data_IF_766060962972
#
_entry.id   IF_766060962972
#
_cell.length_a   1.000
_cell.length_b   1.000
_cell.length_c   1.000
_cell.angle_alpha   90.00
_cell.angle_beta   90.00
_cell.angle_gamma   90.00
#
_symmetry.space_group_name_H-M   'P 1'
#
loop_
_entity.id
_entity.type
_entity.pdbx_description
1 polymer ?
#
# COMPACT_ATOMS: atom_id res chain seq x y z
N UNK A 1 9.69 68.10 -64.72
CA UNK A 1 9.98 67.87 -63.23
C UNK A 1 10.82 67.41 -62.72
N UNK A 2 12.16 67.26 -63.31
CA UNK A 2 13.13 65.97 -63.05
C UNK A 2 14.69 67.13 -63.14
N UNK A 3 14.49 68.86 -63.23
CA UNK A 3 15.23 69.51 -62.31
C UNK A 3 15.44 69.27 -61.12
N UNK A 4 14.13 69.09 -59.94
CA UNK A 4 13.86 69.59 -58.60
C UNK A 4 14.49 68.13 -58.20
N UNK A 5 14.73 67.27 -58.43
CA UNK A 5 14.79 66.01 -58.41
C UNK A 5 16.09 66.07 -58.33
N UNK A 6 17.17 66.43 -59.42
CA UNK A 6 18.37 66.49 -59.26
C UNK A 6 19.12 68.01 -58.45
N UNK A 7 17.96 68.77 -58.00
CA UNK A 7 18.67 69.79 -56.89
C UNK A 7 18.50 69.03 -55.58
N UNK A 8 17.74 67.80 -55.52
CA UNK A 8 17.76 67.77 -53.96
C UNK A 8 18.99 66.45 -54.21
N UNK A 9 19.52 66.03 -54.79
CA UNK A 9 20.64 64.98 -54.82
C UNK A 9 21.67 65.67 -54.32
N UNK A 10 21.87 66.71 -54.70
CA UNK A 10 22.97 67.55 -53.86
C UNK A 10 22.50 67.98 -52.54
N UNK A 11 22.10 68.36 -51.89
CA UNK A 11 21.56 68.15 -50.51
C UNK A 11 22.49 67.56 -49.62
N UNK A 12 23.44 68.06 -48.96
CA UNK A 12 24.34 67.39 -48.23
C UNK A 12 24.65 68.16 -46.78
N UNK A 13 23.90 67.53 -45.50
CA UNK A 13 23.75 67.37 -44.68
C UNK A 13 25.48 67.50 -43.30
N UNK A 14 25.57 68.81 -42.52
CA UNK A 14 26.81 68.64 -42.08
C UNK A 14 26.77 68.06 -40.65
N UNK A 15 27.26 66.87 -40.19
CA UNK A 15 27.36 67.15 -38.03
C UNK A 15 28.54 66.36 -38.05
N UNK A 16 29.10 67.08 -36.62
CA UNK A 16 30.28 66.54 -36.04
C UNK A 16 31.72 66.84 -36.74
N UNK A 17 31.37 68.33 -37.82
CA UNK A 17 32.29 68.15 -38.54
C UNK A 17 32.67 67.05 -40.03
N UNK A 18 31.99 66.86 -40.26
CA UNK A 18 31.60 65.97 -41.42
C UNK A 18 30.36 65.72 -42.14
N UNK A 19 30.41 65.89 -43.60
CA UNK A 19 29.70 65.93 -44.32
C UNK A 19 29.16 64.62 -44.91
N UNK A 20 27.52 64.49 -45.04
CA UNK A 20 26.57 63.25 -45.30
C UNK A 20 25.85 63.66 -46.90
N UNK A 21 25.75 62.86 -47.70
CA UNK A 21 24.59 63.07 -48.90
C UNK A 21 23.51 62.56 -48.45
N UNK A 22 22.58 63.31 -48.55
CA UNK A 22 21.06 62.66 -48.45
C UNK A 22 20.73 61.73 -47.98
N UNK A 23 21.12 60.94 -49.39
CA UNK A 23 20.55 59.45 -49.59
C UNK A 23 21.33 59.06 -47.95
N UNK A 24 22.23 59.39 -48.23
CA UNK A 24 23.50 58.33 -46.94
C UNK A 24 22.76 58.50 -45.41
N UNK A 25 21.85 59.68 -45.08
CA UNK A 25 21.10 59.97 -44.28
C UNK A 25 19.51 59.15 -43.90
N UNK A 26 19.47 58.92 -45.42
CA UNK A 26 17.74 58.53 -45.43
C UNK A 26 18.28 57.17 -45.43
N UNK A 27 19.03 56.30 -45.90
CA UNK A 27 19.46 54.79 -45.64
C UNK A 27 19.64 54.94 -44.42
N UNK A 28 20.54 55.61 -43.59
CA UNK A 28 20.58 55.26 -42.30
C UNK A 28 19.49 55.57 -41.01
N UNK A 29 18.45 56.69 -41.77
CA UNK A 29 17.19 56.72 -40.80
C UNK A 29 16.21 54.91 -41.26
N UNK A 30 15.87 54.88 -42.42
CA UNK A 30 15.16 53.72 -42.83
C UNK A 30 15.80 52.78 -41.85
N UNK A 31 17.75 52.36 -41.77
CA UNK A 31 18.02 50.77 -41.19
C UNK A 31 17.49 51.18 -39.38
N UNK A 32 17.97 52.57 -38.81
CA UNK A 32 17.33 52.97 -37.72
C UNK A 32 15.68 52.54 -37.03
N UNK A 33 14.81 53.37 -38.05
CA UNK A 33 13.53 52.62 -38.08
C UNK A 33 13.53 51.08 -37.64
N UNK A 34 13.87 50.62 -38.57
CA UNK A 34 13.85 49.03 -39.09
C UNK A 34 13.88 48.34 -37.51
N UNK A 35 15.32 49.00 -36.90
CA UNK A 35 15.87 48.81 -35.99
C UNK A 35 14.96 48.71 -34.80
N UNK A 36 14.35 50.16 -34.62
CA UNK A 36 13.54 50.59 -33.76
C UNK A 36 12.00 49.92 -33.53
N UNK A 37 11.53 49.20 -34.91
CA UNK A 37 10.42 48.39 -34.92
C UNK A 37 10.98 47.10 -34.53
N UNK A 38 12.03 46.45 -34.99
CA UNK A 38 12.68 45.19 -34.60
C UNK A 38 12.67 45.43 -33.04
N UNK A 39 12.68 46.04 -31.92
CA UNK A 39 13.41 46.68 -30.54
C UNK A 39 11.79 46.62 -29.80
N UNK A 40 11.05 46.87 -30.64
CA UNK A 40 9.66 47.21 -29.84
C UNK A 40 8.79 46.15 -30.42
N UNK A 41 8.80 45.68 -31.35
CA UNK A 41 8.36 44.12 -31.08
C UNK A 41 8.52 43.10 -30.71
N UNK A 42 10.10 42.97 -30.31
CA UNK A 42 10.37 42.12 -29.22
C UNK A 42 10.34 42.62 -27.66
N UNK A 43 10.46 43.51 -27.78
CA UNK A 43 9.92 44.03 -26.64
C UNK A 43 8.53 43.97 -25.71
N UNK A 44 7.98 43.80 -26.72
CA UNK A 44 6.79 43.79 -26.42
C UNK A 44 6.27 41.62 -26.33
N UNK A 45 7.09 41.61 -27.05
CA UNK A 45 6.48 39.65 -26.82
C UNK A 45 7.06 39.53 -25.36
N UNK A 46 8.43 40.21 -25.10
CA UNK A 46 9.38 39.84 -23.97
C UNK A 46 7.99 40.21 -22.44
N UNK A 47 6.96 41.00 -22.86
CA UNK A 47 6.46 41.71 -22.29
C UNK A 47 5.03 40.45 -21.67
N UNK A 48 4.22 40.09 -23.08
CA UNK A 48 3.09 39.46 -23.56
C UNK A 48 3.83 38.21 -22.32
N UNK A 49 5.20 37.23 -22.46
CA UNK A 49 5.21 35.82 -21.71
C UNK A 49 5.93 36.46 -20.69
N UNK A 50 6.39 37.04 -20.35
CA UNK A 50 6.27 38.27 -18.48
C UNK A 50 5.42 38.07 -17.96
N UNK A 51 4.23 38.09 -18.55
CA UNK A 51 2.68 38.67 -18.00
C UNK A 51 2.02 37.45 -17.76
N UNK A 52 2.29 36.53 -19.04
CA UNK A 52 1.55 34.67 -18.78
C UNK A 52 2.33 33.96 -17.64
N UNK A 53 3.80 34.24 -18.12
CA UNK A 53 5.02 33.45 -16.72
C UNK A 53 3.83 33.85 -15.68
N UNK A 54 3.48 35.13 -15.43
CA UNK A 54 3.08 35.46 -14.12
C UNK A 54 1.80 35.37 -13.53
N UNK A 55 1.01 34.89 -14.42
CA UNK A 55 0.16 34.38 -14.54
C UNK A 55 -0.21 32.38 -14.03
N UNK A 56 0.96 32.07 -14.93
CA UNK A 56 1.11 30.79 -14.24
C UNK A 56 1.31 30.59 -12.87
N UNK A 57 2.84 31.84 -12.55
CA UNK A 57 3.40 31.32 -11.15
C UNK A 57 2.11 31.64 -10.23
N UNK A 58 1.44 32.34 -10.25
CA UNK A 58 -0.05 33.07 -9.46
C UNK A 58 -1.36 31.60 -9.65
N UNK A 59 -1.09 30.41 -10.35
CA UNK A 59 -2.34 29.87 -10.53
C UNK A 59 -1.21 28.62 -9.52
N UNK A 60 -0.23 28.31 -10.08
CA UNK A 60 0.82 27.14 -9.43
C UNK A 60 0.64 27.59 -7.75
N UNK A 61 1.33 28.58 -7.66
CA UNK A 61 0.91 29.23 -6.12
C UNK A 61 -0.23 28.66 -4.98
N UNK A 62 -1.31 29.21 -5.95
CA UNK A 62 -2.79 28.63 -5.32
C UNK A 62 -3.16 27.22 -5.53
N UNK A 63 -2.43 26.49 -6.52
CA UNK A 63 -2.71 25.21 -6.35
C UNK A 63 -1.78 24.36 -5.58
N UNK A 64 -1.10 25.01 -4.73
CA UNK A 64 -0.04 24.54 -4.30
C UNK A 64 -0.56 24.80 -2.79
N UNK A 65 -0.82 25.74 -2.65
CA UNK A 65 -2.23 26.26 -1.39
C UNK A 65 -3.07 25.56 -0.97
N UNK A 66 -3.73 24.84 -1.91
CA UNK A 66 -4.58 24.28 -1.89
C UNK A 66 -4.57 22.95 -1.60
N UNK A 67 -3.43 21.88 -2.16
CA UNK A 67 -2.90 20.96 -1.94
C UNK A 67 -2.05 20.68 -0.19
N UNK A 68 -1.62 21.85 0.28
CA UNK A 68 -1.23 21.89 0.87
C UNK A 68 -2.63 22.16 2.62
N UNK A 69 -3.77 22.74 2.46
CA UNK A 69 -4.56 22.83 2.68
C UNK A 69 -5.25 21.00 2.96
N UNK A 70 -5.30 20.41 2.17
CA UNK A 70 -5.99 19.08 1.61
C UNK A 70 -4.72 18.18 2.17
N UNK A 71 -3.72 18.06 2.19
CA UNK A 71 -2.73 17.29 2.73
C UNK A 71 -2.78 17.62 4.54
N UNK A 72 -3.04 18.94 4.94
CA UNK A 72 -3.46 19.03 6.20
C UNK A 72 -4.47 18.40 6.69
N UNK A 73 -5.65 18.94 6.49
CA UNK A 73 -7.01 17.44 6.80
C UNK A 73 -6.90 16.41 6.25
N UNK A 74 -6.21 15.72 5.26
CA UNK A 74 -5.70 14.42 5.68
C UNK A 74 -5.10 14.05 6.31
N UNK A 75 -4.25 14.52 6.89
CA UNK A 75 -3.24 13.95 8.02
C UNK A 75 -3.81 14.15 9.27
N UNK A 76 -5.03 15.26 9.75
CA UNK A 76 -5.98 15.16 10.69
C UNK A 76 -6.60 14.22 10.81
N UNK A 77 -7.44 13.35 9.93
CA UNK A 77 -8.21 12.67 9.55
C UNK A 77 -7.62 11.45 9.96
N UNK A 78 -6.40 11.14 9.29
CA UNK A 78 -5.43 9.84 9.64
C UNK A 78 -5.31 9.51 11.07
N UNK A 79 -5.30 10.71 11.83
CA UNK A 79 -4.75 10.82 13.12
C UNK A 79 -5.93 10.52 14.07
N UNK A 80 -6.87 10.96 13.43
CA UNK A 80 -8.27 10.50 14.03
C UNK A 80 -8.80 8.77 13.92
N UNK A 81 -8.43 8.66 12.63
CA UNK A 81 -8.82 6.94 12.55
C UNK A 81 -7.49 6.54 13.20
N UNK A 82 -6.49 6.67 13.45
CA UNK A 82 -5.66 5.63 14.24
C UNK A 82 -5.51 5.92 15.70
N UNK A 83 -6.29 6.76 16.11
CA UNK A 83 -6.81 7.17 17.15
C UNK A 83 -8.42 6.00 18.07
N UNK A 84 -8.45 6.37 16.67
CA UNK A 84 -9.91 5.75 16.93
C UNK A 84 -9.76 3.52 16.70
N UNK A 85 -8.96 3.26 15.62
CA UNK A 85 -8.51 1.73 15.61
C UNK A 85 -7.43 1.56 17.38
N UNK A 86 -6.94 2.29 17.65
CA UNK A 86 -5.98 1.91 18.95
C UNK A 86 -6.99 1.84 19.94
N UNK A 87 -7.98 2.88 19.90
CA UNK A 87 -9.37 2.77 21.37
C UNK A 87 -10.23 1.42 20.93
N UNK A 88 -10.64 1.25 19.68
CA UNK A 88 -11.11 -0.79 19.60
C UNK A 88 -10.43 -1.20 20.05
N UNK A 89 -9.01 -1.10 19.77
CA UNK A 89 -7.83 -2.68 19.40
C UNK A 89 -7.76 -2.57 21.30
N UNK A 90 -7.88 -1.59 22.11
CA UNK A 90 -7.89 -1.53 23.65
C UNK A 90 -9.12 -2.09 24.13
N UNK A 91 -10.29 -1.88 23.72
CA UNK A 91 -11.69 -2.31 24.15
C UNK A 91 -11.75 -3.56 23.94
N UNK A 92 -11.35 -4.57 22.71
CA UNK A 92 -10.97 -5.85 22.03
C UNK A 92 -10.31 -6.44 23.42
N UNK A 93 -9.38 -5.93 23.58
CA UNK A 93 -8.06 -6.45 24.82
C UNK A 93 -8.46 -6.85 26.33
N UNK A 94 -9.60 -5.53 26.51
CA UNK A 94 -10.63 -5.61 27.89
C UNK A 94 -11.43 -6.61 27.49
N UNK A 95 -11.87 -6.60 26.39
CA UNK A 95 -13.26 -7.37 26.06
C UNK A 95 -12.50 -8.89 26.43
N UNK A 96 -11.74 -9.36 25.88
CA UNK A 96 -10.93 -10.68 25.85
C UNK A 96 -10.37 -11.04 27.27
N UNK A 97 -9.96 -10.00 27.63
CA UNK A 97 -9.18 -9.93 29.51
C UNK A 97 -10.73 -10.83 30.14
N UNK A 98 -11.66 -10.04 29.81
CA UNK A 98 -12.80 -10.19 30.52
C UNK A 98 -13.88 -11.54 30.20
N UNK A 99 -13.63 -12.26 29.40
CA UNK A 99 -13.47 -13.25 28.54
C UNK A 99 -12.73 -14.47 29.53
N UNK A 100 -11.48 -14.26 29.24
CA UNK A 100 -10.78 -15.14 29.89
C UNK A 100 -10.80 -15.37 31.68
N UNK A 101 -11.51 -14.29 31.99
CA UNK A 101 -11.20 -13.97 33.50
C UNK A 101 -12.72 -14.66 33.99
N UNK A 102 -13.46 -14.42 33.02
CA UNK A 102 -14.41 -15.68 33.31
C UNK A 102 -14.81 -17.08 33.68
N UNK A 103 -14.91 -16.91 35.28
CA UNK A 103 -15.45 -18.49 35.75
C UNK A 103 -16.13 -18.96 34.97
N UNK A 104 -16.92 -19.10 34.51
CA UNK A 104 -17.54 -20.16 33.47
C UNK A 104 -16.79 -21.03 32.11
N UNK A 105 -15.69 -19.73 31.35
CA UNK A 105 -15.04 -20.47 30.96
C UNK A 105 -13.69 -21.57 31.28
N UNK A 106 -13.72 -20.96 31.97
CA UNK A 106 -12.66 -21.46 32.96
C UNK A 106 -13.14 -22.92 33.75
N UNK A 107 -13.95 -22.94 33.87
CA UNK A 107 -15.04 -23.84 34.68
C UNK A 107 -15.10 -25.31 33.22
N UNK A 108 -15.92 -24.42 31.93
CA UNK A 108 -16.17 -25.38 30.96
C UNK A 108 -14.75 -25.93 30.49
N UNK A 109 -13.32 -25.17 30.65
CA UNK A 109 -12.44 -25.99 30.41
C UNK A 109 -11.83 -27.26 31.30
N UNK A 110 -12.03 -27.16 32.65
CA UNK A 110 -11.98 -28.17 33.17
C UNK A 110 -12.83 -29.51 32.63
N UNK A 111 -13.87 -28.81 32.90
CA UNK A 111 -15.01 -30.00 32.42
C UNK A 111 -14.39 -30.98 31.36
N UNK A 112 -14.22 -30.10 30.34
CA UNK A 112 -13.43 -30.74 28.89
C UNK A 112 -12.17 -31.78 29.30
N UNK A 113 -10.94 -31.16 29.96
CA UNK A 113 -9.79 -31.76 30.87
C UNK A 113 -10.61 -32.98 31.42
N UNK A 114 -11.51 -32.92 32.16
CA UNK A 114 -11.74 -34.07 32.80
C UNK A 114 -12.12 -35.33 31.83
N UNK A 115 -13.15 -34.71 31.40
CA UNK A 115 -13.90 -35.41 30.08
C UNK A 115 -12.89 -36.08 29.23
N UNK A 116 -11.92 -35.70 29.01
CA UNK A 116 -10.57 -36.25 27.93
C UNK A 116 -10.09 -37.39 28.77
N UNK A 117 -9.57 -37.01 29.97
CA UNK A 117 -9.25 -38.15 30.91
C UNK A 117 -9.71 -39.17 31.14
N UNK A 118 -11.34 -38.97 31.32
CA UNK A 118 -12.00 -40.12 31.76
C UNK A 118 -12.45 -41.13 30.24
N UNK A 119 -12.65 -40.26 29.31
CA UNK A 119 -11.81 -40.69 28.34
C UNK A 119 -11.17 -41.53 27.21
N UNK A 120 -9.66 -41.04 27.68
CA UNK A 120 -8.58 -41.94 27.17
C UNK A 120 -8.32 -42.90 28.55
N UNK A 121 -8.64 -42.69 29.91
CA UNK A 121 -8.97 -43.62 30.94
C UNK A 121 -9.93 -45.04 30.26
N UNK A 122 -10.95 -44.79 29.88
CA UNK A 122 -12.02 -46.01 29.16
C UNK A 122 -11.32 -46.55 28.20
N UNK A 123 -10.65 -45.86 27.05
CA UNK A 123 -9.94 -46.44 26.20
C UNK A 123 -8.85 -47.65 26.71
N UNK A 124 -8.35 -47.15 27.53
CA UNK A 124 -7.60 -47.69 27.91
C UNK A 124 -7.84 -49.45 28.66
N UNK A 125 -8.82 -48.83 29.39
CA UNK A 125 -9.62 -50.08 30.50
C UNK A 125 -10.45 -50.81 29.53
N UNK A 126 -10.98 -50.35 28.46
CA UNK A 126 -11.27 -51.38 27.03
C UNK A 126 -10.13 -52.10 26.32
N UNK A 127 -8.67 -51.65 25.76
CA UNK A 127 -7.82 -52.21 25.82
C UNK A 127 -7.33 -53.22 26.49
N UNK A 128 -7.28 -53.12 27.74
CA UNK A 128 -7.13 -54.00 28.96
C UNK A 128 -7.81 -55.63 28.93
N UNK A 129 -8.54 -54.86 28.46
CA UNK A 129 -10.26 -56.52 28.85
C UNK A 129 -10.36 -56.72 27.35
N UNK A 130 -10.13 -56.11 26.20
CA UNK A 130 -10.16 -57.04 25.45
C UNK A 130 -8.71 -58.00 24.94
N UNK A 131 -7.41 -57.18 25.77
CA UNK A 131 -5.83 -58.36 25.89
C UNK A 131 -6.20 -59.68 26.76
N UNK A 132 -7.31 -59.11 27.83
CA UNK A 132 -7.28 -60.30 29.13
C UNK A 132 -8.25 -60.81 28.67
N UNK A 133 -9.17 -60.91 28.59
CA UNK A 133 -10.17 -61.58 26.97
C UNK A 133 -9.38 -62.71 26.18
N UNK A 134 -8.68 -62.41 25.38
CA UNK A 134 -7.45 -62.39 24.33
C UNK A 134 -7.11 -64.31 25.01
N UNK A 135 -6.38 -63.74 26.34
CA UNK A 135 -5.01 -64.23 27.05
C UNK A 135 -6.44 -65.46 27.68
N UNK A 136 -7.18 -65.46 28.20
CA UNK A 136 -8.36 -66.52 29.01
C UNK A 136 -8.99 -66.68 27.72
N UNK A 137 -9.46 -66.59 26.47
CA UNK A 137 -9.70 -67.55 25.30
C UNK A 137 -8.66 -68.73 25.07
N UNK A 138 -6.93 -67.77 24.36
CA UNK A 138 -5.79 -68.71 24.91
C UNK A 138 -5.56 -69.62 25.27
N UNK A 139 -5.82 -69.38 26.98
CA UNK A 139 -5.65 -70.18 28.07
C UNK A 139 -7.01 -71.42 27.92
N UNK A 140 -8.38 -71.06 27.92
CA UNK A 140 -9.14 -72.19 27.47
C UNK A 140 -9.08 -73.08 26.09
N UNK A 141 -8.14 -72.56 25.32
CA UNK A 141 -8.55 -73.05 24.27
C UNK A 141 -7.13 -73.74 24.55
N UNK A 142 -5.91 -74.12 24.84
CA UNK A 142 -4.82 -74.67 25.25
C UNK A 142 -5.18 -76.48 26.24
N UNK A 143 -6.40 -75.54 27.34
CA UNK A 143 -6.74 -76.21 28.20
C UNK A 143 -7.81 -77.60 27.69
N UNK A 144 -8.16 -76.96 26.80
CA UNK A 144 -9.38 -78.12 25.94
C UNK A 144 -8.59 -79.18 24.82
N UNK A 145 -7.22 -78.35 24.18
CA UNK A 145 -6.58 -79.34 23.85
C UNK A 145 -5.61 -80.11 24.43
N UNK A 146 -5.19 -79.96 25.84
CA UNK A 146 -4.48 -80.85 26.75
C UNK A 146 -5.43 -81.72 26.97
N UNK A 147 -6.55 -81.23 27.61
CA UNK A 147 -7.77 -82.82 27.59
C UNK A 147 -8.03 -83.58 26.79
N UNK A 148 -8.04 -83.33 25.64
CA UNK A 148 -8.22 -83.67 23.91
C UNK A 148 -6.94 -85.14 23.79
N UNK A 149 -6.35 -84.46 24.22
CA UNK A 149 -4.83 -85.27 23.87
C UNK A 149 -4.52 -86.25 25.02
N UNK A 150 -5.20 -85.61 25.86
CA UNK A 150 -5.12 -87.13 26.93
C UNK A 150 -6.24 -88.20 26.79
N UNK A 151 -7.25 -87.80 26.42
CA UNK A 151 -8.63 -88.48 26.36
C UNK A 151 -8.12 -89.98 25.03
N UNK A 152 -7.37 -88.83 23.79
CA UNK A 152 -7.04 -89.80 23.15
C UNK A 152 -5.81 -90.81 23.00
N UNK A 153 -5.15 -90.85 24.47
CA UNK A 153 -4.09 -91.27 24.87
C UNK A 153 -5.37 -92.94 25.96
N UNK A 154 -6.23 -92.50 26.15
CA UNK A 154 -6.56 -93.59 26.82
C UNK A 154 -7.41 -94.99 26.22
N UNK A 155 -6.95 -96.10 26.88
CA UNK A 155 -6.97 -97.35 25.49
C UNK A 155 -8.31 -97.89 25.63
N UNK A 156 -8.75 -98.08 24.81
CA UNK A 156 -9.94 -98.13 24.38
C UNK A 156 -11.27 -98.79 25.19
N UNK A 157 -10.61 -99.69 25.97
CA UNK A 157 -11.20 -100.14 27.32
C UNK A 157 -11.79 -99.62 28.75
N UNK A 158 -11.94 -98.07 28.73
CA UNK A 158 -12.24 -97.02 29.44
C UNK A 158 -13.03 -96.31 28.69
N UNK A 159 -13.41 -96.03 27.66
CA UNK A 159 -14.06 -95.31 27.08
C UNK A 159 -15.77 -95.54 26.78
N UNK A 160 -16.62 -96.98 27.37
CA UNK A 160 -17.56 -97.24 27.26
C UNK A 160 -18.31 -96.73 29.15
#
# INVERSE_FOLDING_TARGET
MDYTKESLERVSFQTRGKWYLAEQVDAFLDELSDSVERDAQTTSQWRRERDDLRKEKERLQQERDALRQENARLKKEREEARAGEQAALTQLQAVQEKLAASPGEERRRRVCQDLEQERDQLISDIKALRSYRETCRKAVEEDARALLRQVERLPSEKLL
#
